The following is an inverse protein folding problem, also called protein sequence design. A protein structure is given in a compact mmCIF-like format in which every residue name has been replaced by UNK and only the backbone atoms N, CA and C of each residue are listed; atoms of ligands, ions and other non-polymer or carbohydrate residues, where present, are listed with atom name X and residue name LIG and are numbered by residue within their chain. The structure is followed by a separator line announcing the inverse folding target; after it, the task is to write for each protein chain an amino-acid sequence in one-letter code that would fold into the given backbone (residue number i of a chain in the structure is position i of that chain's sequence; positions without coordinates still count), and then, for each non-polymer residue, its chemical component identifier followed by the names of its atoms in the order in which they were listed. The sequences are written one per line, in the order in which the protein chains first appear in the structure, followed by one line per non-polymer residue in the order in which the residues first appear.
data_IF_807799272772
#
_entry.id   IF_807799272772
#
_cell.length_a   1.000
_cell.length_b   1.000
_cell.length_c   1.000
_cell.angle_alpha   90.00
_cell.angle_beta   90.00
_cell.angle_gamma   90.00
#
_symmetry.space_group_name_H-M   'P 1'
#
loop_
_entity.id
_entity.type
_entity.pdbx_description
1 polymer ?
#
# COMPACT_ATOMS: atom_id res chain seq x y z
N UNK A 1 -15.63 5.32 -6.94
CA UNK A 1 -15.18 3.57 -6.07
C UNK A 1 -14.31 3.60 -7.43
N UNK A 2 -12.78 2.60 -6.53
CA UNK A 2 -12.04 2.18 -7.17
C UNK A 2 -12.45 0.77 -6.99
N UNK A 3 -12.48 -0.10 -8.24
CA UNK A 3 -12.68 -1.30 -8.23
C UNK A 3 -11.88 -2.38 -7.61
N UNK A 4 -11.80 -3.27 -6.73
CA UNK A 4 -10.55 -3.98 -5.90
C UNK A 4 -10.57 -5.25 -6.14
N UNK A 5 -9.51 -5.91 -7.26
CA UNK A 5 -9.57 -7.34 -8.13
C UNK A 5 -9.70 -8.25 -6.94
N UNK A 6 -10.28 -9.62 -7.21
CA UNK A 6 -10.94 -10.67 -6.76
C UNK A 6 -9.24 -11.09 -6.00
N UNK A 7 -8.40 -11.16 -6.46
CA UNK A 7 -6.71 -11.46 -5.78
C UNK A 7 -6.01 -10.69 -4.56
N UNK A 8 -6.82 -9.76 -4.64
CA UNK A 8 -6.70 -8.34 -3.47
C UNK A 8 -7.44 -9.17 -2.60
N UNK A 9 -8.50 -9.32 -2.57
CA UNK A 9 -9.53 -9.45 -1.65
C UNK A 9 -9.08 -10.93 -0.77
N UNK A 10 -8.63 -12.26 -1.39
CA UNK A 10 -7.77 -13.18 -1.25
C UNK A 10 -6.70 -12.49 -0.16
N UNK A 11 -5.86 -11.98 -0.39
CA UNK A 11 -4.56 -11.12 0.05
C UNK A 11 -5.10 -10.87 1.57
N UNK A 12 -6.17 -10.29 1.09
CA UNK A 12 -6.33 -8.88 2.17
C UNK A 12 -7.12 -9.77 3.93
N UNK A 13 -7.69 -11.16 3.14
CA UNK A 13 -8.36 -11.93 4.21
C UNK A 13 -7.53 -13.20 4.44
N UNK A 14 -6.80 -13.20 3.71
CA UNK A 14 -5.07 -13.86 4.42
C UNK A 14 -4.67 -12.78 5.64
N UNK A 15 -4.54 -11.33 4.92
CA UNK A 15 -3.84 -10.65 6.25
C UNK A 15 -4.75 -10.54 7.50
N UNK A 16 -6.16 -10.46 7.00
CA UNK A 16 -6.89 -10.08 8.19
C UNK A 16 -6.67 -11.84 9.22
N UNK A 17 -6.90 -12.68 8.95
CA UNK A 17 -6.38 -13.87 9.32
C UNK A 17 -4.76 -13.92 10.26
N UNK A 18 -3.92 -13.38 9.72
CA UNK A 18 -2.78 -13.24 10.76
C UNK A 18 -2.94 -12.47 11.34
N UNK A 19 -3.49 -11.48 11.89
CA UNK A 19 -3.65 -10.21 12.66
C UNK A 19 -3.99 -10.94 13.78
N UNK A 20 -3.68 -10.59 14.84
CA UNK A 20 -3.88 -11.20 16.37
C UNK A 20 -4.92 -10.52 16.93
N UNK A 21 -5.90 -9.63 16.59
CA UNK A 21 -6.71 -8.93 17.10
C UNK A 21 -7.58 -8.31 15.79
N UNK A 22 -8.22 -8.62 14.65
CA UNK A 22 -8.43 -7.54 14.00
C UNK A 22 -9.95 -6.80 14.20
N UNK A 23 -9.81 -5.77 14.87
CA UNK A 23 -11.03 -5.20 15.06
C UNK A 23 -11.44 -4.46 14.09
N UNK A 24 -13.16 -4.26 13.78
CA UNK A 24 -13.53 -3.53 12.71
C UNK A 24 -13.29 -1.52 12.74
N UNK A 25 -13.20 -1.85 13.73
CA UNK A 25 -12.46 0.00 13.56
C UNK A 25 -10.75 0.23 13.78
N UNK A 26 -9.89 -0.61 13.50
CA UNK A 26 -8.88 -0.79 13.44
C UNK A 26 -8.20 -0.79 11.63
N UNK A 27 -7.31 0.12 11.16
CA UNK A 27 -6.36 0.03 10.04
C UNK A 27 -6.62 -1.20 9.56
N UNK A 28 -6.75 -1.42 7.95
CA UNK A 28 -6.24 -2.74 7.46
C UNK A 28 -5.27 -2.65 7.31
N UNK A 29 -4.01 -2.37 7.24
CA UNK A 29 -2.31 -1.76 6.35
C UNK A 29 -1.78 -1.55 7.90
N UNK A 30 -2.22 -1.92 9.42
CA UNK A 30 -1.32 -1.56 10.17
C UNK A 30 -0.23 -2.85 10.22
N UNK A 31 0.71 -2.03 9.86
CA UNK A 31 2.04 -2.87 10.75
C UNK A 31 2.32 -3.52 11.85
N UNK A 32 2.16 -2.74 12.84
CA UNK A 32 2.33 -2.53 14.17
C UNK A 32 1.70 -3.82 14.87
N UNK A 33 0.22 -4.39 13.86
CA UNK A 33 0.00 -5.89 14.14
C UNK A 33 0.79 -7.24 13.52
N UNK A 34 1.33 -7.02 13.18
CA UNK A 34 2.64 -8.13 12.28
C UNK A 34 4.14 -7.53 12.61
N UNK A 35 4.39 -6.96 12.65
CA UNK A 35 5.41 -6.52 13.44
C UNK A 35 5.83 -6.34 14.94
N UNK A 36 6.65 -7.01 15.70
CA UNK A 36 6.71 -6.51 17.24
C UNK A 36 7.26 -5.14 17.19
N UNK A 37 8.48 -5.29 16.27
CA UNK A 37 9.10 -3.49 16.19
C UNK A 37 8.60 -2.66 15.89
N UNK A 38 7.32 -2.53 15.89
CA UNK A 38 6.94 -1.09 15.37
C UNK A 38 5.29 -1.02 16.48
N UNK A 39 6.62 0.20 17.54
CA UNK A 39 5.06 0.45 18.34
C UNK A 39 4.66 1.88 18.19
N UNK A 40 3.40 1.70 17.25
CA UNK A 40 2.08 2.47 17.31
C UNK A 40 0.73 2.19 17.59
N UNK A 41 -0.20 2.75 17.71
CA UNK A 41 -1.73 2.28 17.24
C UNK A 41 -2.35 1.87 16.05
N UNK A 42 -1.45 3.40 15.42
CA UNK A 42 -2.15 3.00 13.77
C UNK A 42 -0.35 3.53 13.15
N UNK A 43 -0.67 2.81 12.07
CA UNK A 43 0.63 3.48 11.22
C UNK A 43 0.37 5.49 9.94
N UNK A 44 1.51 5.41 10.04
CA UNK A 44 1.40 6.98 9.83
C UNK A 44 2.19 7.17 8.63
N UNK A 45 2.39 8.14 7.72
CA UNK A 45 3.13 8.42 6.92
C UNK A 45 4.77 8.11 6.68
N UNK A 46 5.20 8.44 7.69
CA UNK A 46 6.38 8.42 8.49
C UNK A 46 6.87 6.83 8.29
N UNK A 47 6.20 6.26 8.99
CA UNK A 47 6.61 4.89 9.00
C UNK A 47 6.58 4.02 7.70
N UNK A 48 5.39 4.35 7.16
CA UNK A 48 5.61 4.21 5.31
C UNK A 48 6.40 4.78 4.96
N UNK A 49 7.14 5.74 4.96
CA UNK A 49 8.37 6.26 4.15
C UNK A 49 9.58 5.43 4.76
N UNK A 50 9.58 5.19 6.09
CA UNK A 50 10.71 4.10 6.39
C UNK A 50 10.97 2.83 6.01
N UNK A 51 9.52 2.42 5.68
CA UNK A 51 9.43 0.68 5.35
C UNK A 51 9.79 1.12 3.71
N UNK A 52 9.85 1.90 2.97
CA UNK A 52 10.09 2.03 1.69
C UNK A 52 11.66 2.49 1.66
N UNK A 53 12.35 3.16 2.82
CA UNK A 53 13.76 3.30 2.94
C UNK A 53 14.60 1.88 3.33
N UNK A 54 13.85 1.31 3.75
CA UNK A 54 14.11 -0.14 4.12
C UNK A 54 14.71 -1.34 2.64
N UNK A 55 13.38 -0.92 1.94
CA UNK A 55 13.59 -1.99 1.28
C UNK A 55 14.28 -1.50 -0.53
N UNK A 56 14.63 0.02 -0.65
CA UNK A 56 15.22 0.21 -1.27
C UNK A 56 16.74 0.07 -0.99
N UNK A 57 16.69 0.17 0.14
CA UNK A 57 18.37 -0.31 0.67
C UNK A 57 18.69 -1.98 0.20
N UNK A 58 17.59 -2.87 0.89
CA UNK A 58 17.46 -4.22 0.84
C UNK A 58 17.26 -4.41 -1.26
N UNK A 59 16.81 -4.15 -1.62
CA UNK A 59 16.68 -4.08 -3.73
C UNK A 59 17.95 -3.58 -4.01
N UNK A 60 18.76 -3.04 -3.03
CA UNK A 60 19.69 -1.56 -4.37
C UNK A 60 18.92 -1.15 -5.03
N UNK A 61 17.89 -0.52 -4.82
CA UNK A 61 17.27 0.61 -5.94
C UNK A 61 16.25 0.97 -5.38
N UNK A 62 16.33 2.65 -5.66
CA UNK A 62 15.74 3.88 -4.75
C UNK A 62 14.15 3.91 -5.01
N UNK A 63 13.06 2.92 -4.41
CA UNK A 63 11.97 3.05 -3.83
C UNK A 63 11.36 4.06 -3.26
N UNK A 64 9.87 5.06 -3.30
CA UNK A 64 9.34 5.66 -2.85
C UNK A 64 8.03 5.01 -3.00
N UNK A 65 6.62 5.95 -1.95
CA UNK A 65 5.79 5.65 -2.29
C UNK A 65 5.33 6.45 -3.48
N UNK A 66 5.51 7.44 -3.57
CA UNK A 66 5.44 8.35 -4.82
C UNK A 66 5.51 7.77 -5.84
N UNK A 67 7.12 7.02 -6.19
CA UNK A 67 7.66 6.15 -7.62
C UNK A 67 7.11 4.95 -7.75
N UNK A 68 6.50 4.12 -6.60
CA UNK A 68 5.74 3.18 -6.87
C UNK A 68 4.12 3.39 -7.28
N UNK A 69 3.29 4.65 -6.89
CA UNK A 69 2.07 4.94 -7.24
C UNK A 69 1.74 5.36 -9.08
N UNK A 70 3.19 6.43 -9.25
CA UNK A 70 3.51 6.67 -10.52
C UNK A 70 3.91 5.49 -11.87
N UNK A 71 4.58 4.65 -10.67
CA UNK A 71 5.19 3.16 -11.98
C UNK A 71 3.62 1.86 -11.96
N UNK A 72 3.02 2.21 -11.04
CA UNK A 72 1.98 1.07 -11.03
C UNK A 72 0.59 2.10 -12.11
N UNK A 73 0.35 3.17 -11.75
CA UNK A 73 -0.83 4.15 -13.13
C UNK A 73 -0.22 3.91 -14.44
N UNK A 74 1.37 4.32 -14.40
CA UNK A 74 2.01 4.11 -16.06
C UNK A 74 1.52 2.53 -16.15
N UNK A 75 1.95 1.59 -15.41
CA UNK A 75 1.38 0.47 -16.12
C UNK A 75 -0.15 -0.29 -16.57
N UNK A 76 -0.80 0.37 -15.88
CA UNK A 76 -2.40 0.59 -16.01
C UNK A 76 -2.72 0.83 -16.93
N UNK A 77 -1.95 2.54 -17.47
CA UNK A 77 -2.66 3.10 -18.84
C UNK A 77 -1.94 2.09 -19.75
N UNK A 78 -0.86 1.58 -19.85
CA UNK A 78 -0.06 0.78 -20.43
C UNK A 78 -0.77 -0.55 -21.03
N UNK A 79 -1.46 -1.14 -20.03
CA UNK A 79 -2.58 -1.99 -19.94
C UNK A 79 -3.85 -1.84 -20.58
N UNK A 80 -4.29 -0.88 -21.18
CA UNK A 80 -5.00 -0.58 -22.02
C UNK A 80 -6.81 -0.10 -21.01
N UNK A 81 -6.33 -0.04 -19.49
CA UNK A 81 -7.42 0.05 -19.13
C UNK A 81 -8.21 1.77 -18.93
N UNK A 82 -9.43 1.73 -18.78
CA UNK A 82 -9.97 2.87 -19.26
C UNK A 82 -9.28 4.20 -18.53
N UNK A 83 -8.88 5.51 -19.36
CA UNK A 83 -7.80 6.38 -18.36
C UNK A 83 -9.21 7.36 -17.43
N UNK A 84 -9.80 7.44 -17.05
CA UNK A 84 -10.92 8.16 -16.87
C UNK A 84 -10.87 7.58 -15.05
N UNK A 85 -10.23 6.62 -14.75
CA UNK A 85 -10.54 5.92 -13.55
C UNK A 85 -9.29 6.27 -12.47
N UNK A 86 -7.74 7.19 -14.13
CA UNK A 86 -6.65 6.88 -13.28
C UNK A 86 -6.25 8.39 -12.62
N UNK A 87 -7.05 9.46 -13.00
CA UNK A 87 -6.93 10.90 -12.59
C UNK A 87 -6.51 10.69 -11.03
N UNK A 88 -7.47 10.08 -10.39
CA UNK A 88 -7.39 10.42 -8.96
C UNK A 88 -5.95 9.34 -8.48
N UNK A 89 -5.61 8.66 -9.38
CA UNK A 89 -4.21 8.21 -8.67
C UNK A 89 -2.74 8.71 -9.51
N UNK A 90 -2.76 10.14 -9.69
CA UNK A 90 -1.88 10.98 -10.04
C UNK A 90 -2.30 12.25 -9.10
N UNK A 91 -3.20 13.09 -9.47
CA UNK A 91 -3.14 14.59 -8.95
C UNK A 91 -3.45 14.66 -7.54
N UNK A 92 -3.19 13.89 -6.51
CA UNK A 92 -3.01 14.36 -5.07
C UNK A 92 -1.81 15.17 -4.24
N UNK A 93 -0.40 15.72 -4.95
CA UNK A 93 0.61 15.80 -4.22
C UNK A 93 1.26 16.54 -5.63
N UNK A 94 0.60 17.70 -5.47
CA UNK A 94 0.95 19.09 -6.14
C UNK A 94 1.15 19.96 -4.95
#
# INVERSE_FOLDING_TARGET
MIPINDILIEHFSTLRGKSNHPKQSKQVFNITTFLNSYKAEQINEDQISRLFTKWSKKIGALVSPHRFRHTTATKITNSKCHLKSLVILTLKQL
#
